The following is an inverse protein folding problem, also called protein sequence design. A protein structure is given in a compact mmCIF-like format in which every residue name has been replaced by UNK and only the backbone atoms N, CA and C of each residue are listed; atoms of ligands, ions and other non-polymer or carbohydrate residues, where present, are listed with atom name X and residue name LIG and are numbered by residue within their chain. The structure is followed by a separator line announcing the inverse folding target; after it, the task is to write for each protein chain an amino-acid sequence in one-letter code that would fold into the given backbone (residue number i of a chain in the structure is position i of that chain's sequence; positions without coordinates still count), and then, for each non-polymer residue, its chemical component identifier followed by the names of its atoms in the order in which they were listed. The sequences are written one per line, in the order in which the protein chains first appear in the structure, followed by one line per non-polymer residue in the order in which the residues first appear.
data_IF_779501010971
#
_entry.id   IF_779501010971
#
_cell.length_a   1.000
_cell.length_b   1.000
_cell.length_c   1.000
_cell.angle_alpha   90.00
_cell.angle_beta   90.00
_cell.angle_gamma   90.00
#
_symmetry.space_group_name_H-M   'P 1'
#
loop_
_entity.id
_entity.type
_entity.pdbx_description
1 polymer ?
#
# COMPACT_ATOMS: atom_id res chain seq x y z
N UNK A 1 13.05 -18.78 -2.11
CA UNK A 1 12.34 -18.66 -0.99
C UNK A 1 10.92 -18.24 -1.16
N UNK A 2 10.33 -18.91 -0.23
CA UNK A 2 8.61 -18.54 0.06
C UNK A 2 8.58 -17.61 1.05
N UNK A 3 7.78 -16.37 1.07
CA UNK A 3 7.11 -16.15 2.70
C UNK A 3 6.26 -16.45 2.21
N UNK A 4 5.15 -16.63 3.36
CA UNK A 4 3.71 -17.07 4.12
C UNK A 4 3.60 -16.11 5.14
N UNK A 5 2.54 -15.29 4.63
CA UNK A 5 1.72 -14.68 6.07
C UNK A 5 0.87 -15.56 6.47
N UNK A 6 1.18 -15.54 8.07
CA UNK A 6 0.03 -16.03 8.85
C UNK A 6 -0.94 -15.13 9.09
N UNK A 7 -2.48 -15.49 9.15
CA UNK A 7 -3.32 -14.65 9.42
C UNK A 7 -4.44 -15.85 10.06
N UNK A 8 -4.77 -15.45 11.22
CA UNK A 8 -5.63 -16.33 12.20
C UNK A 8 -6.16 -15.55 13.22
N UNK A 9 -7.49 -15.16 13.27
CA UNK A 9 -8.01 -14.67 14.77
C UNK A 9 -6.91 -14.93 16.02
N UNK A 10 -7.16 -16.16 15.92
CA UNK A 10 -6.22 -16.68 17.67
C UNK A 10 -4.64 -15.84 17.70
N UNK A 11 -4.39 -15.15 16.42
CA UNK A 11 -2.87 -14.50 16.95
C UNK A 11 -3.27 -13.12 17.24
N UNK A 12 -5.03 -12.75 17.38
CA UNK A 12 -4.61 -11.02 17.73
C UNK A 12 -4.18 -11.00 19.63
N UNK A 13 -3.76 -10.29 19.81
CA UNK A 13 -2.95 -9.97 20.93
C UNK A 13 -4.02 -9.40 21.74
N UNK A 14 -4.29 -10.04 23.54
CA UNK A 14 -5.27 -8.84 24.25
C UNK A 14 -4.90 -7.63 24.28
N UNK A 15 -3.75 -7.03 24.76
CA UNK A 15 -2.75 -5.86 24.43
C UNK A 15 -1.83 -5.55 23.69
N UNK A 16 -1.85 -4.56 23.13
CA UNK A 16 -0.63 -3.64 22.58
C UNK A 16 -0.25 -2.61 23.22
N UNK A 17 1.08 -2.21 23.27
CA UNK A 17 1.83 -1.70 24.09
C UNK A 17 2.28 -0.42 23.07
N UNK A 18 1.78 0.39 22.88
CA UNK A 18 2.41 1.54 22.12
C UNK A 18 3.29 2.59 22.35
N UNK A 19 4.50 2.31 22.20
CA UNK A 19 5.51 3.17 22.95
C UNK A 19 6.41 3.94 22.10
N UNK A 20 6.31 5.34 21.91
CA UNK A 20 7.35 5.90 20.92
C UNK A 20 8.45 6.16 20.96
N UNK A 21 9.50 5.82 22.61
CA UNK A 21 10.32 5.63 22.90
C UNK A 21 11.20 4.63 22.24
N UNK A 22 10.23 3.54 22.22
CA UNK A 22 11.02 2.26 20.72
C UNK A 22 11.74 2.88 19.87
N UNK A 23 10.53 3.63 19.00
CA UNK A 23 11.17 4.19 17.75
C UNK A 23 12.17 5.26 17.43
N UNK A 24 12.52 5.74 18.62
CA UNK A 24 12.78 7.42 18.58
C UNK A 24 14.35 6.85 17.50
N UNK A 25 15.06 5.97 17.73
CA UNK A 25 16.15 5.69 17.01
C UNK A 25 16.43 4.90 15.60
N UNK A 26 14.81 5.20 15.21
CA UNK A 26 14.59 4.38 13.78
C UNK A 26 15.79 5.53 12.94
N UNK A 27 16.44 4.66 12.29
CA UNK A 27 17.13 5.53 10.97
C UNK A 27 15.85 6.01 9.98
N UNK A 28 16.19 6.79 9.02
CA UNK A 28 15.72 7.67 8.02
C UNK A 28 14.95 6.32 6.99
N UNK A 29 15.70 5.80 6.90
CA UNK A 29 15.33 4.63 5.51
C UNK A 29 14.38 3.92 6.32
N UNK A 30 14.56 3.25 7.37
CA UNK A 30 13.05 2.61 7.83
C UNK A 30 12.02 3.38 8.39
N UNK A 31 11.82 4.34 8.42
CA UNK A 31 11.44 5.51 8.64
C UNK A 31 10.46 5.46 7.76
N UNK A 32 10.98 5.68 6.51
CA UNK A 32 10.32 6.02 5.42
C UNK A 32 9.70 5.13 4.97
N UNK A 33 10.83 3.61 4.59
CA UNK A 33 9.89 2.29 3.89
C UNK A 33 8.68 1.96 5.17
N UNK A 34 8.81 1.52 6.57
CA UNK A 34 7.83 1.40 7.42
C UNK A 34 6.42 2.66 6.95
N UNK A 35 6.66 3.63 7.11
CA UNK A 35 5.59 4.89 7.40
C UNK A 35 5.13 4.70 5.74
N UNK A 36 5.53 4.36 4.54
CA UNK A 36 4.96 4.10 3.24
C UNK A 36 4.30 2.70 3.29
N UNK A 37 4.82 1.81 3.99
CA UNK A 37 3.63 0.37 4.04
C UNK A 37 2.49 0.75 4.83
N UNK A 38 2.84 1.94 6.12
CA UNK A 38 1.58 1.86 7.22
C UNK A 38 0.68 2.68 6.17
N UNK A 39 0.86 3.65 5.34
CA UNK A 39 -0.05 4.42 3.89
C UNK A 39 -0.89 3.02 2.92
N UNK A 40 0.12 1.88 2.68
CA UNK A 40 -0.30 1.14 1.99
C UNK A 40 -1.27 0.20 2.47
N UNK A 41 -1.26 -0.43 3.56
CA UNK A 41 -1.75 -0.67 4.66
C UNK A 41 -3.31 -0.13 4.65
N UNK A 42 -3.50 1.09 4.97
CA UNK A 42 -4.44 2.23 4.72
C UNK A 42 -5.36 2.33 3.82
N UNK A 43 -4.45 2.49 2.67
CA UNK A 43 -5.47 2.86 1.45
C UNK A 43 -5.37 1.60 0.87
N UNK A 44 -4.90 0.25 1.08
CA UNK A 44 -5.47 -1.06 0.60
C UNK A 44 -6.96 -1.46 1.35
N UNK A 45 -7.08 -1.32 2.57
CA UNK A 45 -7.79 -1.64 3.63
C UNK A 45 -9.05 -0.84 2.96
N UNK A 46 -8.73 0.07 2.94
CA UNK A 46 -9.74 1.19 2.77
C UNK A 46 -10.79 1.25 1.73
N UNK A 47 -10.20 0.54 0.56
CA UNK A 47 -10.55 0.31 -0.86
C UNK A 47 -11.27 -1.16 -1.09
N UNK A 48 -10.65 -2.42 0.17
CA UNK A 48 -11.00 -3.62 0.42
C UNK A 48 -12.37 -3.94 -0.28
N UNK A 49 -12.78 -5.39 -0.79
CA UNK A 49 -13.81 -5.91 -0.91
C UNK A 49 -14.67 -6.48 1.47
N UNK A 50 -13.67 -6.43 1.48
CA UNK A 50 -13.85 -6.88 3.39
C UNK A 50 -14.46 -5.22 4.02
N UNK A 51 -14.03 -4.21 3.01
CA UNK A 51 -13.93 -3.26 4.10
C UNK A 51 -15.35 -2.65 4.71
N UNK A 52 -15.36 -1.93 5.50
CA UNK A 52 -17.16 -1.75 6.43
C UNK A 52 -16.68 -0.48 6.54
N UNK A 53 -17.76 0.34 7.53
CA UNK A 53 -17.79 2.12 8.05
C UNK A 53 -16.76 1.63 9.26
N UNK A 54 -16.70 0.68 9.97
CA UNK A 54 -15.35 0.56 11.19
C UNK A 54 -14.26 0.68 10.24
N UNK A 55 -13.81 -0.51 9.32
CA UNK A 55 -12.07 -0.11 8.79
C UNK A 55 -12.36 0.77 8.05
N UNK A 56 -13.05 1.61 7.79
CA UNK A 56 -13.07 2.80 6.90
C UNK A 56 -12.61 3.94 7.19
N UNK A 57 -13.21 4.29 8.69
CA UNK A 57 -12.63 5.22 9.90
C UNK A 57 -11.41 4.81 10.40
N UNK A 58 -11.24 3.57 10.65
CA UNK A 58 -9.63 3.45 10.82
C UNK A 58 -8.98 3.53 10.07
N UNK A 59 -8.81 3.28 8.74
CA UNK A 59 -7.88 3.40 7.44
C UNK A 59 -7.72 4.63 7.09
N UNK A 60 -8.74 5.60 7.02
CA UNK A 60 -8.91 7.42 7.00
C UNK A 60 -8.06 7.57 8.12
N UNK A 61 -8.11 7.47 9.41
CA UNK A 61 -7.45 7.83 10.01
C UNK A 61 -6.00 7.69 10.19
N UNK A 62 -5.90 6.32 9.95
CA UNK A 62 -4.16 6.32 9.22
C UNK A 62 -4.07 7.33 8.44
N UNK A 63 -4.20 7.14 7.20
CA UNK A 63 -3.90 7.83 6.16
C UNK A 63 -3.81 9.41 6.42
N UNK A 64 -4.69 10.07 7.34
CA UNK A 64 -4.68 11.64 7.65
C UNK A 64 -3.32 11.48 8.47
N UNK A 65 -2.93 10.59 9.66
CA UNK A 65 -1.99 10.32 10.26
C UNK A 65 -0.61 10.76 9.34
N UNK A 66 -0.56 9.70 8.76
CA UNK A 66 0.55 9.44 7.58
C UNK A 66 0.89 10.87 6.71
N UNK A 67 -0.26 11.55 5.90
CA UNK A 67 -0.05 12.48 5.42
C UNK A 67 0.42 14.02 6.25
N UNK A 68 0.11 13.76 7.42
CA UNK A 68 0.38 14.91 8.61
C UNK A 68 1.91 15.06 8.84
N UNK A 69 2.46 13.19 9.44
CA UNK A 69 3.00 13.02 10.53
C UNK A 69 4.61 12.27 9.55
N UNK A 70 4.45 11.95 8.70
CA UNK A 70 5.20 11.04 8.06
C UNK A 70 6.67 11.39 7.55
N UNK A 71 6.81 13.06 6.81
CA UNK A 71 7.71 13.52 6.57
C UNK A 71 8.25 14.35 7.18
N UNK A 72 7.60 14.72 8.65
CA UNK A 72 8.07 15.28 9.74
C UNK A 72 8.66 14.30 10.39
N UNK A 73 8.41 13.22 10.61
CA UNK A 73 9.34 11.86 11.08
C UNK A 73 10.22 12.01 10.48
N UNK A 74 10.60 12.05 8.86
CA UNK A 74 11.83 11.38 8.57
C UNK A 74 12.48 12.77 8.32
N UNK A 75 12.51 13.62 8.34
CA UNK A 75 13.01 14.77 8.50
C UNK A 75 13.69 14.98 9.68
N UNK A 76 12.86 14.99 10.53
CA UNK A 76 13.48 14.93 12.08
C UNK A 76 12.79 13.69 12.97
N UNK A 77 13.91 12.83 13.06
CA UNK A 77 13.84 11.66 13.74
C UNK A 77 13.51 11.70 15.13
N UNK A 78 14.24 12.88 15.86
CA UNK A 78 13.96 13.69 17.55
C UNK A 78 12.51 13.73 17.53
N UNK A 79 11.66 14.10 16.65
CA UNK A 79 10.45 14.95 17.38
C UNK A 79 9.27 13.53 17.53
N UNK A 80 9.88 13.55 18.67
CA UNK A 80 8.36 12.97 19.52
C UNK A 80 7.08 12.85 18.97
N UNK A 81 6.28 13.74 19.19
CA UNK A 81 4.90 14.41 18.57
C UNK A 81 4.88 12.83 16.67
N UNK A 82 5.90 13.11 15.96
CA UNK A 82 6.41 12.87 14.89
C UNK A 82 6.29 11.24 15.33
N UNK A 83 6.80 10.96 15.84
CA UNK A 83 7.26 9.65 15.81
C UNK A 83 5.71 8.80 17.02
N UNK A 84 5.20 9.19 17.46
CA UNK A 84 3.93 8.88 18.45
C UNK A 84 2.89 8.48 16.89
N UNK A 85 2.60 9.63 16.80
CA UNK A 85 1.79 9.45 15.65
C UNK A 85 1.87 8.97 14.17
N UNK A 86 3.29 8.39 13.76
CA UNK A 86 3.44 7.51 12.97
C UNK A 86 2.98 5.99 13.43
N UNK A 87 3.38 5.79 14.95
CA UNK A 87 3.47 4.61 16.07
C UNK A 87 1.77 4.21 15.90
N UNK A 88 1.18 5.34 16.14
CA UNK A 88 -0.32 5.40 16.18
C UNK A 88 -0.53 4.81 14.89
N UNK A 89 -0.96 5.62 13.42
CA UNK A 89 -0.80 5.56 12.80
C UNK A 89 -0.73 4.09 12.20
N UNK A 90 0.56 3.44 12.76
CA UNK A 90 0.46 1.91 12.09
C UNK A 90 0.22 1.10 12.80
N UNK A 91 -0.74 1.34 13.81
CA UNK A 91 -1.21 0.77 14.78
C UNK A 91 -2.56 0.45 14.50
N UNK A 92 -3.09 1.45 13.72
CA UNK A 92 -4.46 2.09 13.33
C UNK A 92 -4.56 1.22 12.19
N UNK A 93 -3.90 1.34 10.98
CA UNK A 93 -3.59 0.89 9.96
C UNK A 93 -3.75 -0.52 9.99
N UNK A 94 -3.19 -1.74 11.39
CA UNK A 94 -3.09 -2.86 11.61
C UNK A 94 -4.39 -3.22 11.88
N UNK A 95 -5.20 -2.40 12.73
CA UNK A 95 -7.04 -2.82 13.25
C UNK A 95 -7.68 -2.77 12.05
N UNK A 96 -7.47 -1.82 11.01
CA UNK A 96 -7.56 -1.99 9.65
C UNK A 96 -8.09 -2.79 9.17
N UNK A 97 -6.92 -3.40 8.59
CA UNK A 97 -6.13 -4.24 7.54
C UNK A 97 -6.38 -5.86 8.04
N UNK A 98 -6.44 -5.71 9.63
CA UNK A 98 -6.78 -7.41 10.25
C UNK A 98 -8.36 -7.54 9.64
N UNK A 99 -8.94 -6.46 10.01
CA UNK A 99 -10.70 -7.19 9.70
C UNK A 99 -10.91 -6.74 8.39
N UNK A 100 -10.27 -5.95 7.32
CA UNK A 100 -10.56 -5.60 5.92
C UNK A 100 -9.59 -6.55 4.92
N UNK A 101 -8.90 -6.95 5.48
CA UNK A 101 -7.87 -7.44 4.78
C UNK A 101 -7.38 -6.56 4.03
N UNK A 102 -5.86 -7.44 2.79
CA UNK A 102 -5.31 -6.42 2.12
C UNK A 102 -5.50 -6.57 0.24
N UNK A 103 -4.80 -5.77 -0.27
CA UNK A 103 -4.74 -6.88 -1.78
C UNK A 103 -3.51 -6.84 -2.67
N UNK A 104 -3.80 -6.42 -3.71
CA UNK A 104 -2.63 -6.78 -4.52
C UNK A 104 -0.96 -6.01 -4.68
N UNK A 105 -0.96 -5.36 -3.83
CA UNK A 105 -0.05 -4.60 -3.44
C UNK A 105 0.72 -5.30 -2.86
N UNK A 106 0.40 -5.54 -1.73
CA UNK A 106 0.95 -6.51 -0.97
C UNK A 106 1.60 -7.89 -1.55
N UNK A 107 0.42 -8.57 -2.15
CA UNK A 107 0.21 -9.83 -2.81
C UNK A 107 1.60 -9.53 -3.67
N UNK A 108 1.56 -8.87 -4.72
CA UNK A 108 3.22 -8.43 -5.77
C UNK A 108 4.40 -8.35 -4.06
N UNK A 109 4.74 -7.43 -3.68
CA UNK A 109 5.32 -7.35 -2.50
C UNK A 109 5.23 -8.06 -1.64
N UNK A 110 5.33 -9.90 -1.27
CA UNK A 110 5.36 -10.40 -1.32
C UNK A 110 6.25 -11.27 -1.70
N UNK A 111 6.12 -11.58 -3.30
CA UNK A 111 6.77 -12.20 -3.90
C UNK A 111 8.42 -11.00 -4.94
N UNK A 112 8.01 -10.16 -4.75
CA UNK A 112 9.12 -9.44 -5.16
C UNK A 112 10.21 -9.83 -4.16
N UNK A 113 9.56 -8.97 -2.72
CA UNK A 113 10.35 -9.00 -1.30
C UNK A 113 11.09 -10.93 -1.67
N UNK A 114 10.53 -11.68 -1.78
CA UNK A 114 11.00 -13.13 -1.16
C UNK A 114 12.46 -13.17 -2.85
N UNK A 115 11.99 -13.23 -3.58
CA UNK A 115 13.02 -12.93 -4.67
C UNK A 115 13.93 -12.12 -4.85
N UNK A 116 14.28 -10.68 -4.51
CA UNK A 116 15.02 -9.83 -4.60
C UNK A 116 15.77 -9.04 -3.79
N UNK A 117 15.31 -9.81 -2.83
CA UNK A 117 15.48 -8.92 -1.20
C UNK A 117 15.39 -8.01 -0.35
N UNK A 118 14.84 -6.88 -1.40
CA UNK A 118 14.11 -5.59 -0.76
C UNK A 118 13.76 -5.49 0.13
N UNK A 119 14.10 -4.40 1.02
CA UNK A 119 12.69 -4.10 2.10
C UNK A 119 11.28 -4.22 1.76
N UNK A 120 10.34 -4.98 2.59
CA UNK A 120 8.91 -4.45 2.28
C UNK A 120 8.26 -3.56 2.06
N UNK A 121 8.56 -2.29 2.99
CA UNK A 121 8.06 -0.98 3.33
C UNK A 121 8.68 -0.72 1.72
N UNK A 122 9.61 -0.47 1.28
CA UNK A 122 9.86 -0.48 -0.24
C UNK A 122 9.06 -0.81 -1.46
N UNK A 123 9.39 -1.24 -1.43
CA UNK A 123 8.38 -2.48 -2.19
C UNK A 123 7.02 -1.95 -2.54
N UNK A 124 6.12 -1.78 -1.44
CA UNK A 124 5.03 -1.29 -1.40
C UNK A 124 4.91 0.30 -1.79
N UNK A 125 6.25 0.78 -1.20
CA UNK A 125 5.97 2.34 -1.72
C UNK A 125 5.97 2.43 -3.48
N UNK A 126 6.99 1.58 -4.05
CA UNK A 126 7.20 1.51 -5.30
C UNK A 126 5.96 1.17 -6.16
N UNK A 127 5.23 0.40 -5.30
CA UNK A 127 4.39 -0.37 -6.33
C UNK A 127 2.59 0.68 -6.09
N UNK A 128 2.67 1.24 -4.91
CA UNK A 128 1.50 1.91 -4.83
C UNK A 128 0.98 2.78 -5.97
N UNK A 129 1.45 3.66 -6.10
CA UNK A 129 1.16 4.57 -7.45
C UNK A 129 -0.02 3.57 -8.51
N UNK A 130 1.08 2.93 -8.90
CA UNK A 130 0.93 1.94 -9.94
C UNK A 130 -0.76 1.02 -9.42
N UNK A 131 -0.77 0.52 -7.71
CA UNK A 131 -1.72 -0.26 -8.06
C UNK A 131 -2.82 0.79 -7.50
N UNK A 132 -2.88 1.97 -7.23
CA UNK A 132 -3.71 2.92 -6.81
C UNK A 132 -4.52 3.78 -8.16
N UNK A 133 -3.67 3.65 -9.37
CA UNK A 133 -4.35 3.85 -10.70
C UNK A 133 -5.22 2.56 -10.94
N UNK A 134 -4.27 0.92 -11.23
CA UNK A 134 -5.12 0.03 -11.11
C UNK A 134 -6.38 -0.47 -10.73
N UNK A 135 -6.68 -0.38 -9.17
CA UNK A 135 -7.22 -0.38 -8.59
C UNK A 135 -8.67 1.12 -8.70
N UNK A 136 -8.52 2.33 -9.13
CA UNK A 136 -9.38 3.12 -9.90
C UNK A 136 -10.01 2.53 -10.67
N UNK A 137 -9.37 2.13 -11.97
CA UNK A 137 -9.69 1.88 -13.37
C UNK A 137 -10.94 1.01 -13.08
N UNK A 138 -12.25 1.81 -13.50
CA UNK A 138 -13.11 0.63 -13.64
C UNK A 138 -12.89 -0.93 -14.91
N UNK A 139 -13.52 -1.71 -14.18
CA UNK A 139 -13.16 -3.52 -15.17
C UNK A 139 -14.03 -3.32 -15.57
N UNK A 140 -13.61 -3.68 -17.16
CA UNK A 140 -14.15 -4.44 -18.54
C UNK A 140 -14.35 -5.58 -18.48
N UNK A 141 -14.22 -6.42 -18.00
CA UNK A 141 -14.36 -7.89 -17.75
C UNK A 141 -15.54 -8.09 -16.95
N UNK A 142 -16.01 -8.78 -17.79
CA UNK A 142 -17.56 -9.58 -16.69
C UNK A 142 -16.94 -10.57 -15.65
N UNK A 143 -17.54 -10.26 -14.58
CA UNK A 143 -17.23 -10.68 -13.35
C UNK A 143 -18.58 -11.08 -12.61
N UNK A 144 -18.90 -12.29 -12.55
CA UNK A 144 -20.02 -12.92 -11.92
C UNK A 144 -20.35 -12.50 -10.00
N UNK A 145 -19.18 -11.42 -9.61
CA UNK A 145 -18.62 -11.63 -8.30
C UNK A 145 -19.81 -10.12 -7.81
N UNK A 146 -20.73 -10.46 -6.77
CA UNK A 146 -21.94 -9.16 -6.63
C UNK A 146 -21.22 -7.94 -6.62
N UNK A 147 -20.30 -7.88 -5.62
CA UNK A 147 -19.53 -6.25 -5.48
C UNK A 147 -18.63 -6.09 -6.73
N UNK A 148 -18.76 -6.48 -7.39
CA UNK A 148 -18.50 -5.97 -8.56
C UNK A 148 -19.70 -4.79 -9.33
N UNK A 149 -20.89 -5.02 -9.49
CA UNK A 149 -21.75 -4.49 -10.02
C UNK A 149 -21.73 -2.68 -9.22
N UNK A 150 -21.04 -3.07 -7.81
CA UNK A 150 -20.52 -1.68 -7.11
C UNK A 150 -19.69 -1.07 -7.27
N UNK A 151 -18.66 -1.65 -7.93
CA UNK A 151 -17.25 -1.06 -7.57
C UNK A 151 -17.26 0.34 -7.49
N UNK A 152 -17.01 0.87 -6.57
CA UNK A 152 -16.53 2.27 -5.43
C UNK A 152 -15.00 2.68 -5.70
N UNK A 153 -14.29 1.84 -5.59
CA UNK A 153 -12.55 2.04 -5.59
C UNK A 153 -12.40 3.23 -6.14
N UNK A 154 -12.63 3.77 -7.13
CA UNK A 154 -12.70 4.65 -7.75
C UNK A 154 -12.70 5.95 -6.93
N UNK A 155 -14.51 5.82 -6.53
CA UNK A 155 -14.53 7.02 -5.12
C UNK A 155 -13.87 7.42 -4.08
N UNK A 156 -13.85 6.15 -3.49
CA UNK A 156 -13.26 5.86 -2.26
C UNK A 156 -11.64 6.41 -2.40
N UNK A 157 -10.89 6.35 -3.67
CA UNK A 157 -9.53 7.62 -3.41
C UNK A 157 -9.67 8.92 -3.79
N UNK A 158 -10.80 9.23 -4.65
CA UNK A 158 -11.43 10.59 -4.25
C UNK A 158 -11.71 11.11 -3.03
N UNK A 159 -12.15 10.54 -2.46
CA UNK A 159 -12.87 10.32 -0.99
C UNK A 159 -11.95 11.24 0.05
N UNK A 160 -11.02 10.22 -0.25
CA UNK A 160 -9.32 9.75 0.27
C UNK A 160 -8.60 11.53 0.05
N UNK A 161 -8.74 11.66 -1.38
CA UNK A 161 -7.64 12.71 -1.96
C UNK A 161 -8.57 14.35 -1.05
N UNK A 162 -9.80 14.00 -1.16
CA UNK A 162 -10.58 15.11 -0.66
C UNK A 162 -10.18 15.52 0.72
N UNK A 163 -10.22 14.39 1.65
CA UNK A 163 -9.81 14.31 3.19
C UNK A 163 -8.48 14.65 3.69
N UNK A 164 -7.84 14.16 2.83
CA UNK A 164 -6.43 14.47 3.08
C UNK A 164 -5.97 16.68 2.51
N UNK A 165 -7.24 16.73 2.23
CA UNK A 165 -6.53 18.11 1.24
C UNK A 165 -6.02 18.09 0.00
N UNK A 166 -6.28 16.74 -0.69
CA UNK A 166 -5.48 17.51 -2.08
C UNK A 166 -6.58 17.74 -3.18
N UNK A 167 -6.23 18.69 -4.11
CA UNK A 167 -7.31 19.04 -5.36
C UNK A 167 -7.81 17.42 -5.63
N UNK A 168 -9.07 18.27 -5.61
CA UNK A 168 -10.10 16.96 -5.90
C UNK A 168 -11.38 17.52 -6.46
N UNK A 169 -11.34 18.65 -7.77
CA UNK A 169 -13.07 18.98 -8.24
C UNK A 169 -13.25 17.63 -9.06
N UNK A 170 -13.06 16.69 -9.13
CA UNK A 170 -13.62 15.47 -9.89
C UNK A 170 -12.84 14.12 -9.60
N UNK A 171 -13.38 12.87 -9.70
CA UNK A 171 -13.12 11.70 -9.23
C UNK A 171 -11.55 11.87 -9.95
N UNK A 172 -11.25 11.72 -11.32
CA UNK A 172 -10.20 11.71 -11.94
C UNK A 172 -9.21 12.45 -11.33
N UNK A 173 -9.29 13.87 -11.37
CA UNK A 173 -8.28 14.84 -10.82
C UNK A 173 -8.07 14.34 -8.78
N UNK A 174 -8.83 14.08 -8.70
CA UNK A 174 -8.68 13.09 -6.73
C UNK A 174 -7.86 12.34 -7.49
N UNK A 175 -8.23 11.27 -7.74
CA UNK A 175 -7.10 10.06 -8.33
C UNK A 175 -5.60 10.41 -8.36
N UNK A 176 -5.38 11.67 -9.71
CA UNK A 176 -4.13 11.84 -9.69
C UNK A 176 -3.52 12.42 -8.59
N UNK A 177 -4.37 13.36 -7.99
CA UNK A 177 -3.85 13.67 -6.68
C UNK A 177 -3.19 13.22 -5.83
N UNK A 178 -3.99 12.56 -5.67
CA UNK A 178 -3.40 11.66 -4.79
C UNK A 178 -1.95 10.30 -4.73
N UNK A 179 -2.19 10.13 -6.56
CA UNK A 179 -0.91 8.92 -7.10
C UNK A 179 0.24 9.98 -6.84
N UNK A 180 0.11 11.41 -7.39
CA UNK A 180 1.15 12.19 -7.37
C UNK A 180 1.79 12.61 -6.11
N UNK A 181 1.03 12.86 -4.77
CA UNK A 181 1.79 13.17 -3.88
C UNK A 181 2.06 11.99 -3.28
N UNK A 182 1.79 10.57 -3.60
CA UNK A 182 2.69 9.16 -2.62
C UNK A 182 4.01 9.29 -3.51
N UNK A 183 4.21 9.93 -4.77
CA UNK A 183 5.00 9.54 -5.74
C UNK A 183 5.97 11.53 -5.21
N UNK A 184 5.61 12.42 -5.08
CA UNK A 184 6.22 13.35 -4.02
C UNK A 184 6.82 13.07 -2.75
N UNK A 185 6.21 12.15 -2.44
CA UNK A 185 6.97 11.62 -0.84
C UNK A 185 7.33 10.61 -0.73
N UNK A 186 7.72 9.62 -1.71
CA UNK A 186 8.41 8.65 -2.13
C UNK A 186 9.64 9.73 -2.70
N UNK A 187 9.57 10.51 -3.76
CA UNK A 187 11.12 11.65 -3.65
C UNK A 187 11.54 12.00 -2.59
N UNK A 188 10.84 13.00 -1.53
CA UNK A 188 11.03 13.11 -0.79
C UNK A 188 12.16 12.10 -0.04
N UNK A 189 11.63 11.24 0.48
CA UNK A 189 12.47 10.12 1.29
C UNK A 189 13.34 9.09 0.96
N UNK A 190 13.69 9.60 -0.67
CA UNK A 190 14.67 8.86 -1.24
C UNK A 190 14.51 7.59 -1.53
N UNK A 191 13.00 7.10 -1.62
CA UNK A 191 12.75 6.21 -2.28
C UNK A 191 12.61 6.01 -3.53
N UNK A 192 13.24 4.83 -4.29
CA UNK A 192 13.42 4.90 -5.74
C UNK A 192 12.14 4.53 -6.55
N UNK A 193 11.85 5.50 -7.67
CA UNK A 193 10.93 5.81 -8.62
C UNK A 193 10.37 4.07 -9.45
N UNK A 194 11.09 2.81 -9.00
CA UNK A 194 10.93 2.21 -9.57
C UNK A 194 11.88 0.96 -9.42
N UNK A 195 11.67 -0.66 -9.97
CA UNK A 195 12.00 -1.76 -9.45
C UNK A 195 13.59 -1.27 -10.53
N UNK A 196 14.25 -0.97 -11.74
CA UNK A 196 15.00 -0.72 -11.97
C UNK A 196 16.19 0.42 -11.63
N UNK A 197 15.42 1.57 -10.53
CA UNK A 197 15.91 2.61 -10.04
C UNK A 197 16.34 1.89 -8.90
N UNK A 198 15.89 0.85 -8.21
CA UNK A 198 16.17 0.75 -6.88
C UNK A 198 17.30 -1.08 -7.00
N UNK A 199 17.38 -1.15 -8.39
CA UNK A 199 18.75 -1.59 -8.61
C UNK A 199 19.08 -3.43 -9.03
N UNK A 200 17.85 -3.73 -9.12
CA UNK A 200 17.05 -4.97 -9.61
C UNK A 200 17.23 -5.01 -11.41
N UNK A 201 18.16 -6.30 -11.35
CA UNK A 201 18.65 -6.37 -13.08
C UNK A 201 17.81 -6.50 -13.57
N UNK A 202 17.43 -6.23 -15.08
CA UNK A 202 16.27 -6.42 -16.10
C UNK A 202 15.97 -7.60 -16.46
N UNK A 203 17.46 -8.07 -17.14
CA UNK A 203 17.13 -9.25 -17.23
C UNK A 203 16.71 -10.70 -16.54
N UNK A 204 17.33 -10.62 -15.36
CA UNK A 204 16.75 -11.22 -14.03
C UNK A 204 15.26 -10.92 -13.90
N UNK A 205 14.67 -10.05 -13.82
CA UNK A 205 13.37 -9.37 -13.27
C UNK A 205 12.47 -9.99 -14.88
N UNK A 206 13.09 -9.91 -15.92
CA UNK A 206 12.18 -10.42 -17.53
C UNK A 206 12.34 -12.15 -17.29
N UNK A 207 12.98 -12.55 -16.33
CA UNK A 207 12.98 -13.78 -16.81
C UNK A 207 11.93 -14.65 -15.26
N UNK A 208 11.56 -13.91 -14.77
CA UNK A 208 11.28 -14.13 -13.42
C UNK A 208 9.51 -13.22 -13.30
N UNK A 209 8.92 -12.52 -14.16
CA UNK A 209 8.19 -11.86 -14.07
C UNK A 209 6.65 -12.61 -14.43
N UNK A 210 6.37 -13.62 -15.25
CA UNK A 210 5.63 -14.58 -15.10
C UNK A 210 5.33 -15.46 -13.81
N UNK A 211 6.11 -16.16 -13.61
CA UNK A 211 6.25 -16.64 -12.14
C UNK A 211 5.94 -15.50 -10.75
N UNK A 212 5.95 -14.39 -11.06
CA UNK A 212 5.72 -13.57 -9.79
C UNK A 212 4.40 -13.06 -10.04
N UNK A 213 4.28 -12.80 -11.20
CA UNK A 213 2.82 -12.74 -11.27
C UNK A 213 1.75 -14.19 -11.18
N UNK A 214 2.31 -14.82 -11.59
CA UNK A 214 1.11 -16.30 -11.43
C UNK A 214 1.23 -16.54 -9.25
N UNK A 215 2.11 -16.06 -8.66
CA UNK A 215 2.17 -16.44 -7.88
C UNK A 215 1.92 -15.35 -6.84
N UNK A 216 1.47 -13.97 -7.35
CA UNK A 216 0.74 -13.02 -6.52
C UNK A 216 -0.37 -13.22 -6.52
N UNK A 217 -1.33 -13.59 -7.53
CA UNK A 217 -2.53 -14.05 -8.12
C UNK A 217 -3.18 -15.08 -7.14
N UNK A 218 -2.24 -15.97 -6.35
CA UNK A 218 -2.45 -17.07 -5.47
C UNK A 218 -2.21 -16.80 -4.35
N UNK A 219 -1.73 -15.56 -4.02
CA UNK A 219 -1.89 -15.06 -2.77
C UNK A 219 -2.69 -14.61 -2.00
N UNK A 220 -3.22 -14.67 -0.71
CA UNK A 220 -4.49 -14.64 0.27
C UNK A 220 -4.72 -13.10 0.08
N UNK A 221 -4.29 -11.91 0.04
CA UNK A 221 -4.36 -10.54 -0.17
C UNK A 221 -4.99 -10.06 -1.52
N UNK A 222 -4.76 -10.95 -2.83
CA UNK A 222 -5.64 -11.09 -3.73
C UNK A 222 -6.90 -11.01 -3.68
N UNK A 223 -7.50 -11.72 -3.08
CA UNK A 223 -8.90 -11.91 -2.57
C UNK A 223 -9.55 -11.14 -2.32
N UNK A 224 -9.17 -10.03 -1.55
CA UNK A 224 -10.11 -8.71 -0.59
C UNK A 224 -9.58 -7.77 -1.79
N UNK A 225 -8.58 -7.64 -2.60
CA UNK A 225 -8.69 -6.41 -3.93
C UNK A 225 -9.84 -6.05 -4.69
N UNK A 226 -10.17 -4.56 -4.76
CA UNK A 226 -11.35 -4.23 -5.21
C UNK A 226 -11.69 -4.61 -6.55
N UNK A 227 -10.58 -4.61 -7.42
CA UNK A 227 -10.70 -5.13 -8.46
C UNK A 227 -9.41 -6.29 -8.45
N UNK A 228 -10.49 -7.72 -8.75
CA UNK A 228 -10.53 -9.36 -9.24
C UNK A 228 -9.08 -8.92 -10.24
N UNK A 229 -7.92 -8.61 -10.10
CA UNK A 229 -6.76 -9.16 -11.23
C UNK A 229 -7.07 -10.44 -12.26
N UNK A 230 -6.67 -10.48 -13.33
CA UNK A 230 -5.91 -11.55 -14.35
C UNK A 230 -4.47 -11.51 -13.87
N UNK A 231 -3.81 -12.68 -14.28
CA UNK A 231 -2.44 -12.98 -14.04
C UNK A 231 -1.39 -11.57 -14.72
N UNK A 232 -2.30 -11.57 -16.20
CA UNK A 232 -1.74 -10.63 -17.16
C UNK A 232 -2.30 -9.26 -17.01
N UNK A 233 -2.63 -8.84 -15.75
CA UNK A 233 -2.88 -7.20 -15.68
C UNK A 233 -2.01 -7.17 -14.36
N UNK A 234 -1.74 -8.38 -13.00
CA UNK A 234 -0.50 -8.68 -12.40
C UNK A 234 0.74 -8.02 -12.85
N UNK A 235 1.14 -9.03 -14.46
CA UNK A 235 2.68 -8.41 -14.66
C UNK A 235 2.28 -7.62 -15.08
N UNK A 236 1.34 -6.90 -15.79
CA UNK A 236 1.18 -5.40 -16.48
C UNK A 236 1.36 -4.26 -15.50
N UNK A 237 1.22 -4.15 -14.67
CA UNK A 237 1.69 -3.88 -13.08
C UNK A 237 3.42 -3.66 -12.49
N UNK A 238 3.46 -5.07 -12.61
CA UNK A 238 4.85 -5.44 -12.29
C UNK A 238 5.62 -4.74 -13.30
N UNK A 239 5.76 -4.57 -14.38
CA UNK A 239 6.37 -4.10 -15.74
C UNK A 239 6.24 -2.42 -15.49
N UNK A 240 5.04 -1.59 -15.62
CA UNK A 240 4.98 -0.81 -15.15
C UNK A 240 5.92 -0.12 -13.97
N UNK A 241 5.91 -1.03 -12.82
CA UNK A 241 6.39 -0.77 -11.65
C UNK A 241 8.07 -0.46 -11.36
N UNK A 242 8.04 -1.60 -12.41
CA UNK A 242 10.03 -1.97 -12.86
C UNK A 242 10.25 -1.16 -13.79
N UNK A 243 9.31 -0.20 -15.24
CA UNK A 243 9.90 0.84 -15.83
C UNK A 243 10.00 2.38 -15.48
N UNK A 244 8.93 2.23 -14.39
CA UNK A 244 8.42 3.66 -13.83
C UNK A 244 7.79 4.29 -14.74
N UNK A 245 6.91 3.51 -15.52
CA UNK A 245 5.57 4.24 -16.73
C UNK A 245 4.11 4.25 -16.15
#
# INVERSE_FOLDING_TARGET
NKKYPLADYELTPDVAIVDPDLVMSLPKSVTADTGMDVLTHALEAYVSNMASDYTDGLAEKAVELVFEYLEKAYDDGTNKLAREKMHNASTIAGMAFTNAFLGVNHSIAHKIGAEFHLPHGRINAILLPYVVRYNSTKPTKFVSFPKYEYFIADKKYYEMAKKVGLKADNVEEGINSLIEKIKEMNEHMNIPKSFKDAGIDENEFLSKVDMLADRAFEDQCTTANPRVPLVSEIKQILLDSYYGK
#
